data_IF_319081700940
#
_entry.id   IF_319081700940
#
_cell.length_a   1.000
_cell.length_b   1.000
_cell.length_c   1.000
_cell.angle_alpha   90.00
_cell.angle_beta   90.00
_cell.angle_gamma   90.00
#
_symmetry.space_group_name_H-M   'P 1'
#
loop_
_entity.id
_entity.type
_entity.pdbx_description
1 polymer ?
#
# COMPACT_ATOMS: atom_id res chain seq x y z
N UNK A 1 6.59 2.64 -3.32
CA UNK A 1 5.72 3.38 -3.04
C UNK A 1 6.08 4.81 -2.38
N UNK A 2 6.96 5.14 -1.89
CA UNK A 2 6.73 6.73 -1.36
C UNK A 2 7.04 7.57 -2.56
N UNK A 3 7.85 7.05 -3.79
CA UNK A 3 7.90 8.04 -5.22
C UNK A 3 6.83 8.07 -5.55
N UNK A 4 5.82 6.81 -5.66
CA UNK A 4 4.59 7.08 -6.44
C UNK A 4 3.52 8.30 -5.69
N UNK A 5 3.53 8.51 -4.13
CA UNK A 5 3.08 8.97 -3.18
C UNK A 5 3.70 10.55 -3.99
N UNK A 6 4.63 11.08 -3.50
CA UNK A 6 5.46 11.97 -4.03
C UNK A 6 4.66 12.89 -5.87
N UNK A 7 4.77 11.68 -6.68
CA UNK A 7 4.34 12.16 -7.84
C UNK A 7 3.52 12.63 -7.91
N UNK A 8 2.52 11.50 -7.37
CA UNK A 8 0.50 11.85 -7.27
C UNK A 8 0.75 13.00 -6.62
N UNK A 9 1.05 13.41 -5.63
CA UNK A 9 0.90 15.03 -4.73
C UNK A 9 1.64 15.81 -5.92
N UNK A 10 2.44 16.10 -6.50
CA UNK A 10 3.10 16.92 -7.10
C UNK A 10 2.27 17.29 -8.28
N UNK A 11 2.10 16.28 -9.63
CA UNK A 11 1.34 16.57 -10.52
C UNK A 11 0.11 16.57 -10.19
N UNK A 12 -0.55 15.65 -9.60
CA UNK A 12 -2.24 15.58 -9.88
C UNK A 12 -2.72 15.83 -8.24
N UNK A 13 -2.29 16.57 -7.49
CA UNK A 13 -2.55 16.66 -6.02
C UNK A 13 -3.88 16.05 -5.22
N UNK A 14 -4.25 14.68 -5.05
CA UNK A 14 -5.34 13.99 -4.75
C UNK A 14 -5.13 13.34 -3.16
N UNK A 15 -6.21 13.13 -2.29
CA UNK A 15 -6.08 12.67 -1.13
C UNK A 15 -5.50 11.38 -0.94
N UNK A 16 -4.59 11.29 -0.76
CA UNK A 16 -3.64 9.47 -0.21
C UNK A 16 -3.53 8.80 1.22
N UNK A 17 -4.11 7.50 1.26
CA UNK A 17 -3.98 6.97 2.43
C UNK A 17 -2.58 5.80 2.04
N UNK A 18 -1.82 5.85 3.53
CA UNK A 18 -0.89 4.83 3.23
C UNK A 18 -0.97 4.34 5.00
N UNK A 19 -0.88 2.87 4.78
CA UNK A 19 -0.99 1.60 5.75
C UNK A 19 0.20 1.02 5.81
N UNK A 20 1.09 1.63 6.90
CA UNK A 20 1.73 0.60 7.42
C UNK A 20 1.20 -0.56 8.59
N UNK A 21 2.49 -1.75 8.70
CA UNK A 21 2.07 -2.46 9.55
C UNK A 21 1.85 -2.45 11.26
N UNK A 22 2.55 -1.69 11.59
CA UNK A 22 2.02 -0.83 12.85
C UNK A 22 2.88 0.18 13.17
N UNK A 23 2.19 0.79 14.35
CA UNK A 23 2.80 2.38 14.73
C UNK A 23 3.83 2.77 14.97
N UNK A 24 4.56 2.04 15.10
CA UNK A 24 6.35 2.01 15.18
C UNK A 24 7.18 2.32 14.09
N UNK A 25 7.13 1.54 12.99
CA UNK A 25 7.31 1.32 11.83
C UNK A 25 6.80 2.64 11.17
N UNK A 26 5.45 3.14 11.26
CA UNK A 26 4.71 4.01 10.73
C UNK A 26 5.49 5.54 11.31
N UNK A 27 6.28 5.78 12.41
CA UNK A 27 6.49 6.84 12.81
C UNK A 27 7.52 7.10 13.31
N UNK A 28 8.30 6.46 12.50
CA UNK A 28 9.81 6.08 13.04
C UNK A 28 10.61 5.66 12.37
N UNK A 29 10.17 5.18 11.07
CA UNK A 29 10.86 5.00 9.62
C UNK A 29 10.15 5.46 8.64
N UNK A 30 8.48 4.94 8.30
CA UNK A 30 8.21 5.84 7.59
C UNK A 30 8.24 7.35 7.08
N UNK A 31 7.33 7.70 8.32
CA UNK A 31 6.86 8.90 8.46
C UNK A 31 8.53 10.36 7.96
N UNK A 32 9.49 10.23 9.21
CA UNK A 32 10.81 10.79 8.78
C UNK A 32 10.97 10.90 7.26
N UNK A 33 11.02 9.35 6.24
CA UNK A 33 11.00 9.36 5.06
C UNK A 33 10.21 10.41 3.92
N UNK A 34 8.86 10.43 4.54
CA UNK A 34 8.04 11.46 3.84
C UNK A 34 8.54 12.60 4.23
N UNK A 35 8.88 12.79 5.13
CA UNK A 35 9.20 14.33 5.17
C UNK A 35 10.37 14.83 4.63
N UNK A 36 11.47 13.86 4.28
CA UNK A 36 12.65 13.79 3.75
C UNK A 36 12.05 14.07 2.04
N UNK A 37 11.16 13.25 2.12
CA UNK A 37 10.78 13.89 -0.16
C UNK A 37 10.18 14.91 0.08
N UNK A 38 9.42 15.50 0.88
CA UNK A 38 8.77 16.61 1.14
C UNK A 38 9.72 17.78 1.01
N UNK A 39 10.55 17.82 2.16
CA UNK A 39 11.48 18.60 2.40
C UNK A 39 12.64 18.92 1.19
N UNK A 40 12.85 17.62 0.52
CA UNK A 40 14.10 17.55 -0.47
C UNK A 40 13.41 18.35 -1.91
N UNK A 41 12.05 18.02 -2.46
CA UNK A 41 11.73 18.35 -3.55
C UNK A 41 11.23 20.07 -3.33
N UNK A 42 11.54 20.56 -3.90
CA UNK A 42 11.13 22.25 -3.98
C UNK A 42 10.00 22.52 -4.22
N UNK A 43 9.24 21.69 -5.26
CA UNK A 43 7.93 21.58 -5.60
C UNK A 43 6.98 21.35 -4.94
N UNK A 44 6.88 19.94 -4.27
CA UNK A 44 6.38 19.79 -2.83
C UNK A 44 6.56 20.57 -1.46
N UNK A 45 7.86 21.07 -1.59
CA UNK A 45 7.65 22.01 -0.71
C UNK A 45 7.21 23.10 -0.25
N UNK A 46 7.19 23.76 -1.27
CA UNK A 46 6.11 24.80 -1.80
C UNK A 46 4.61 24.59 -1.62
N UNK A 47 4.08 23.21 -1.47
CA UNK A 47 2.75 22.87 -1.32
C UNK A 47 2.46 22.41 -0.08
N UNK A 48 3.38 22.51 0.44
CA UNK A 48 3.43 21.90 1.96
C UNK A 48 2.82 22.85 2.94
N UNK A 49 1.56 22.34 3.57
CA UNK A 49 1.24 23.24 4.69
C UNK A 49 1.76 23.22 5.75
N UNK A 50 2.32 23.71 6.85
CA UNK A 50 3.39 23.74 7.92
C UNK A 50 2.53 24.48 9.45
N UNK A 51 3.26 23.92 10.09
CA UNK A 51 2.37 24.40 11.56
C UNK A 51 1.21 23.10 12.05
N UNK A 52 0.30 23.97 12.59
CA UNK A 52 -0.66 22.75 13.17
C UNK A 52 -1.43 22.03 12.15
N UNK A 53 -1.52 21.83 10.93
CA UNK A 53 -1.86 20.65 9.72
C UNK A 53 -1.03 20.40 9.75
N UNK A 54 0.14 19.85 10.62
CA UNK A 54 1.35 18.87 10.04
C UNK A 54 1.29 18.30 11.26
N UNK A 55 0.96 16.94 11.40
CA UNK A 55 1.06 16.10 12.37
C UNK A 55 1.87 14.89 12.08
N UNK A 56 2.31 13.81 12.69
CA UNK A 56 2.70 12.75 12.38
C UNK A 56 2.24 12.04 11.20
N UNK A 57 0.65 12.57 11.68
CA UNK A 57 0.00 11.12 10.88
C UNK A 57 -0.63 11.50 9.56
N UNK A 58 -0.51 12.97 9.60
CA UNK A 58 -1.24 13.63 8.74
C UNK A 58 -0.56 14.97 8.01
N UNK A 59 -0.18 14.80 6.72
CA UNK A 59 0.25 15.94 6.03
C UNK A 59 -0.75 16.17 4.78
N UNK A 60 -0.23 17.84 5.40
CA UNK A 60 -1.27 18.55 4.03
C UNK A 60 -0.59 19.14 2.78
N UNK A 61 -0.51 18.62 1.27
CA UNK A 61 0.07 19.10 0.07
C UNK A 61 -0.84 19.50 -0.77
N UNK A 62 -0.33 20.76 -1.14
CA UNK A 62 -1.41 21.30 -1.99
C UNK A 62 -2.74 21.25 -2.01
N UNK A 63 -2.80 21.48 -1.03
CA UNK A 63 -4.57 21.01 -0.55
C UNK A 63 -4.95 19.73 0.06
N UNK A 64 -4.83 19.25 -0.32
CA UNK A 64 -5.41 17.29 0.16
C UNK A 64 -4.29 16.95 1.07
N UNK A 65 -4.99 15.98 1.65
CA UNK A 65 -4.47 15.25 2.77
C UNK A 65 -3.51 13.81 2.28
N UNK A 66 -2.05 13.66 2.75
CA UNK A 66 -1.75 12.47 2.67
C UNK A 66 -1.47 11.94 4.03
N UNK A 67 -1.97 11.16 4.03
CA UNK A 67 -2.37 10.40 5.48
C UNK A 67 -2.01 9.22 5.81
N UNK A 68 -1.40 8.77 7.20
CA UNK A 68 -0.21 8.16 7.74
C UNK A 68 -1.04 7.17 8.45
N UNK A 69 -1.56 5.76 8.31
CA UNK A 69 -2.10 4.96 9.18
C UNK A 69 -1.36 3.41 9.54
N UNK A 70 -1.97 3.07 10.33
CA UNK A 70 -1.32 1.51 10.72
C UNK A 70 -2.31 0.82 10.64
N UNK A 71 -2.02 -0.86 10.66
CA UNK A 71 -2.95 -1.72 10.92
C UNK A 71 -3.78 -1.86 11.92
N UNK A 72 -2.89 -1.79 13.09
CA UNK A 72 -4.22 -1.92 14.60
C UNK A 72 -4.70 -0.64 14.76
N UNK A 73 -4.91 0.40 13.61
CA UNK A 73 -5.99 1.59 14.24
C UNK A 73 -7.40 1.58 13.24
N UNK A 74 -8.14 0.61 13.80
CA UNK A 74 -9.34 0.73 12.32
C UNK A 74 -9.93 2.15 12.29
N UNK A 75 -9.94 2.51 13.58
CA UNK A 75 -10.38 4.49 13.17
C UNK A 75 -9.84 4.82 12.47
N UNK A 76 -8.35 5.06 12.13
CA UNK A 76 -7.33 5.30 10.76
C UNK A 76 -7.57 4.72 9.84
N UNK A 77 -7.91 3.60 9.44
CA UNK A 77 -8.36 3.02 7.98
C UNK A 77 -9.39 3.65 7.58
N UNK A 78 -10.42 4.39 8.55
CA UNK A 78 -11.79 4.56 8.32
C UNK A 78 -11.83 6.03 8.25
N UNK A 79 -10.91 6.88 8.83
CA UNK A 79 -10.83 8.07 8.87
C UNK A 79 -11.74 8.94 6.88
N UNK A 80 -10.51 9.21 6.19
CA UNK A 80 -10.97 9.91 5.05
C UNK A 80 -11.13 9.62 3.85
N UNK A 81 -11.71 9.43 2.84
CA UNK A 81 -11.75 9.08 1.27
C UNK A 81 -10.09 9.24 0.94
N UNK A 82 -10.04 8.25 -0.24
CA UNK A 82 -8.44 8.41 -0.45
C UNK A 82 -9.01 8.20 -2.23
N UNK A 83 -7.96 8.70 -3.15
CA UNK A 83 -8.18 8.40 -4.94
C UNK A 83 -6.55 7.52 -4.38
N UNK A 84 -5.72 7.71 -3.68
CA UNK A 84 -4.72 6.70 -4.10
C UNK A 84 -4.39 6.14 -2.48
N UNK A 85 -4.87 4.57 -2.54
CA UNK A 85 -4.32 4.14 -1.33
C UNK A 85 -2.86 3.15 -1.30
N UNK A 86 -2.33 3.06 -0.73
CA UNK A 86 -1.02 2.30 -0.44
C UNK A 86 -0.81 1.37 0.57
N UNK A 87 -0.99 0.11 0.52
CA UNK A 87 -0.55 -0.91 1.98
C UNK A 87 0.84 -1.64 2.01
N UNK A 88 1.77 -1.00 2.61
CA UNK A 88 2.99 -1.45 2.54
C UNK A 88 3.39 -3.02 3.81
N UNK A 89 3.98 -3.99 3.81
CA UNK A 89 4.29 -5.12 4.52
C UNK A 89 2.40 -5.61 4.71
N UNK A 90 1.83 -5.94 4.10
CA UNK A 90 0.83 -6.74 3.90
C UNK A 90 0.66 -7.92 4.99
N UNK A 91 1.68 -8.78 4.78
CA UNK A 91 1.75 -10.06 5.50
C UNK A 91 1.72 -10.17 6.63
N UNK A 92 2.65 -8.56 7.31
CA UNK A 92 2.75 -8.10 8.77
C UNK A 92 0.92 -7.86 9.45
N UNK A 93 0.40 -7.50 8.35
CA UNK A 93 -0.95 -6.88 8.91
C UNK A 93 -2.02 -7.85 9.57
N UNK A 94 -2.42 -8.05 10.78
CA UNK A 94 -3.53 -8.12 11.49
C UNK A 94 -4.53 -8.65 10.31
N UNK A 95 -5.04 -9.86 9.89
CA UNK A 95 -6.23 -10.29 9.10
C UNK A 95 -7.46 -9.67 9.96
N UNK A 96 -7.61 -9.14 11.12
CA UNK A 96 -9.19 -8.62 11.55
C UNK A 96 -8.66 -7.82 12.52
N UNK A 97 -8.74 -6.30 11.78
CA UNK A 97 -8.78 -5.33 12.85
C UNK A 97 -10.04 -4.83 13.79
N UNK A 98 -9.96 -5.34 14.92
CA UNK A 98 -10.44 -5.18 15.95
C UNK A 98 -12.25 -5.04 15.27
N UNK A 99 -11.98 -6.45 15.33
CA UNK A 99 -13.41 -7.40 14.61
C UNK A 99 -14.44 -6.72 13.24
N UNK A 100 -13.56 -5.57 12.06
CA UNK A 100 -14.60 -4.81 11.15
C UNK A 100 -13.91 -5.27 10.26
N UNK A 101 -13.13 -6.64 9.93
CA UNK A 101 -12.76 -7.26 8.40
C UNK A 101 -10.77 -6.94 8.61
N UNK A 102 -10.27 -7.25 7.55
CA UNK A 102 -8.98 -7.18 7.21
C UNK A 102 -8.77 -5.67 7.06
N UNK A 103 -7.57 -4.91 6.50
CA UNK A 103 -6.93 -3.96 6.48
C UNK A 103 -7.47 -3.51 5.10
N UNK A 104 -7.18 -4.33 4.49
CA UNK A 104 -7.50 -4.17 2.82
C UNK A 104 -8.68 -3.92 2.40
N UNK A 105 -9.68 -4.37 2.92
CA UNK A 105 -10.97 -4.77 2.81
C UNK A 105 -11.87 -2.79 3.57
N UNK A 106 -11.22 -2.72 4.87
CA UNK A 106 -11.41 -0.91 4.77
C UNK A 106 -10.89 -0.36 4.39
N UNK A 107 -9.71 -0.25 3.97
CA UNK A 107 -9.16 0.70 2.48
C UNK A 107 -9.62 0.99 1.48
N UNK A 108 -9.99 -0.55 0.60
CA UNK A 108 -11.06 -0.38 -0.57
C UNK A 108 -12.29 0.53 -0.31
N UNK A 109 -12.81 0.73 0.67
CA UNK A 109 -14.00 1.45 1.07
C UNK A 109 -13.71 3.02 1.03
N UNK A 110 -12.07 2.99 0.90
CA UNK A 110 -12.38 4.73 0.90
C UNK A 110 -11.61 5.26 -0.33
N UNK A 111 -11.96 4.42 -1.32
CA UNK A 111 -11.99 4.67 -3.03
C UNK A 111 -13.62 5.05 -3.26
N UNK A 112 -14.49 4.05 -2.48
CA UNK A 112 -16.16 4.55 -3.06
C UNK A 112 -16.40 6.23 -3.93
N UNK A 113 -15.58 7.06 -2.99
CA UNK A 113 -15.90 8.35 -3.25
C UNK A 113 -15.30 8.93 -4.89
N UNK A 114 -14.36 8.01 -5.29
CA UNK A 114 -13.14 8.42 -6.71
C UNK A 114 -13.65 7.39 -7.50
N UNK A 115 -13.75 7.84 -8.50
CA UNK A 115 -13.66 6.82 -10.24
C UNK A 115 -12.93 6.27 -10.61
N UNK A 116 -11.58 6.90 -9.92
CA UNK A 116 -10.34 6.64 -10.42
C UNK A 116 -9.82 6.31 -9.54
N UNK A 117 -9.79 5.78 -8.32
CA UNK A 117 -9.58 5.05 -6.82
C UNK A 117 -8.57 3.72 -7.74
N UNK A 118 -7.58 3.77 -7.15
CA UNK A 118 -6.07 2.83 -6.81
C UNK A 118 -5.66 2.28 -5.94
N UNK A 119 -5.92 1.56 -5.57
CA UNK A 119 -5.21 0.77 -4.06
C UNK A 119 -4.07 0.07 -4.56
N UNK A 120 -2.44 0.21 -4.17
CA UNK A 120 -1.31 -0.37 -4.31
C UNK A 120 -0.97 -1.46 -3.25
N UNK A 121 -0.89 -2.49 -3.21
CA UNK A 121 -0.46 -3.58 -2.09
C UNK A 121 1.20 -4.17 -2.42
N UNK A 122 1.82 -3.91 -1.24
CA UNK A 122 3.07 -4.54 -1.51
C UNK A 122 3.61 -5.29 -0.39
N UNK A 123 4.19 -6.32 0.12
CA UNK A 123 4.55 -7.05 0.94
C UNK A 123 6.01 -8.05 0.47
N UNK A 124 6.41 -8.12 2.02
CA UNK A 124 7.48 -9.43 1.45
C UNK A 124 7.00 -10.85 1.95
N UNK A 125 6.93 -11.64 1.13
CA UNK A 125 5.77 -13.31 1.81
C UNK A 125 6.54 -13.76 2.63
N UNK A 126 6.30 -13.64 3.67
CA UNK A 126 6.98 -14.67 5.00
C UNK A 126 6.78 -15.85 4.92
N UNK A 127 5.39 -16.95 4.43
CA UNK A 127 5.48 -18.03 4.23
C UNK A 127 4.85 -18.57 3.06
N UNK A 128 5.42 -19.98 2.66
CA UNK A 128 4.74 -20.17 1.53
C UNK A 128 5.89 -19.18 -0.08
N UNK A 129 6.04 -20.25 -0.37
CA UNK A 129 6.74 -20.04 -2.07
C UNK A 129 6.09 -20.40 -3.21
N UNK A 130 5.24 -19.99 -4.10
CA UNK A 130 4.61 -20.06 -5.08
C UNK A 130 5.55 -20.69 -6.27
N UNK A 131 6.07 -21.67 -6.88
CA UNK A 131 7.14 -22.10 -8.03
C UNK A 131 6.64 -21.34 -8.85
N UNK A 132 7.92 -20.99 -9.48
CA UNK A 132 7.87 -20.45 -10.73
C UNK A 132 8.13 -21.70 -12.28
N UNK A 133 6.79 -21.20 -12.91
CA UNK A 133 6.70 -22.70 -14.10
C UNK A 133 6.97 -21.15 -15.17
N UNK A 134 7.77 -21.75 -16.28
CA UNK A 134 8.21 -21.71 -17.76
C UNK A 134 7.12 -21.67 -18.74
N UNK A 135 6.37 -20.67 -18.87
CA UNK A 135 5.14 -21.13 -20.32
C UNK A 135 6.31 -21.76 -21.42
N UNK A 136 5.78 -23.00 -21.97
CA UNK A 136 6.86 -23.78 -23.12
C UNK A 136 6.44 -23.16 -24.45
N UNK A 137 5.24 -22.44 -24.60
CA UNK A 137 5.26 -21.60 -25.86
C UNK A 137 5.74 -20.35 -25.86
N UNK A 138 5.43 -19.52 -24.83
CA UNK A 138 5.76 -18.49 -24.77
C UNK A 138 7.32 -17.75 -24.15
N UNK A 139 7.78 -18.81 -23.57
CA UNK A 139 9.25 -18.97 -22.89
C UNK A 139 9.38 -18.08 -22.13
N UNK A 140 8.04 -17.51 -20.99
CA UNK A 140 7.72 -16.30 -20.33
C UNK A 140 7.84 -17.21 -18.58
N UNK A 141 8.00 -17.02 -17.95
CA UNK A 141 8.16 -17.59 -16.33
C UNK A 141 7.22 -16.74 -15.74
N UNK A 142 5.62 -17.67 -15.06
CA UNK A 142 4.70 -17.19 -14.80
C UNK A 142 4.85 -17.70 -13.11
N UNK A 143 4.36 -17.22 -12.25
CA UNK A 143 4.12 -17.73 -11.06
C UNK A 143 2.92 -19.23 -11.20
N UNK A 144 3.03 -20.24 -10.63
CA UNK A 144 1.73 -21.40 -10.09
C UNK A 144 0.54 -20.93 -9.42
N UNK A 145 -0.35 -21.50 -10.09
CA UNK A 145 -1.84 -20.87 -9.22
C UNK A 145 -0.96 -22.24 -8.13
N UNK A 146 -0.28 -22.07 -6.60
CA UNK A 146 -0.35 -23.51 -5.45
C UNK A 146 -2.03 -23.61 -5.07
N UNK A 147 -2.23 -24.67 -4.63
CA UNK A 147 -3.86 -24.95 -4.10
C UNK A 147 -3.77 -24.09 -3.20
N UNK A 148 -5.22 -23.44 -3.03
CA UNK A 148 -5.13 -22.13 -1.56
C UNK A 148 -4.61 -22.64 -0.12
N UNK A 149 -4.60 -24.04 0.51
CA UNK A 149 -4.52 -25.39 1.69
C UNK A 149 -3.06 -24.43 1.91
N UNK A 150 -2.20 -24.38 0.90
CA UNK A 150 -0.50 -24.42 1.23
C UNK A 150 0.13 -23.10 1.28
N UNK A 151 -1.07 -22.40 1.23
CA UNK A 151 -0.62 -20.58 1.49
C UNK A 151 -1.00 -19.60 2.36
N UNK A 152 -0.30 -20.04 3.17
CA UNK A 152 0.32 -18.86 4.30
C UNK A 152 0.03 -17.13 4.49
N UNK A 153 0.63 -16.97 3.40
CA UNK A 153 0.97 -15.86 2.68
C UNK A 153 -0.52 -15.10 2.37
N UNK A 154 -0.71 -13.73 3.16
CA UNK A 154 -1.77 -12.98 2.50
C UNK A 154 -1.76 -11.99 1.28
N UNK A 155 -0.47 -11.76 1.34
CA UNK A 155 0.06 -10.83 -0.36
C UNK A 155 -0.19 -12.04 -1.39
N UNK A 156 0.10 -13.35 -1.29
CA UNK A 156 -0.19 -14.42 -2.18
C UNK A 156 -1.52 -15.04 -2.57
N UNK A 157 -2.52 -15.36 -1.52
CA UNK A 157 -3.67 -15.00 -1.56
C UNK A 157 -4.24 -14.24 -1.95
N UNK A 158 -3.87 -12.73 -1.90
CA UNK A 158 -4.43 -11.27 -2.96
C UNK A 158 -4.27 -11.69 -3.94
N UNK A 159 -2.85 -12.51 -4.49
CA UNK A 159 -2.37 -12.61 -5.69
C UNK A 159 -3.53 -13.32 -6.23
N UNK A 160 -3.37 -14.44 -6.04
CA UNK A 160 -4.36 -15.87 -6.98
C UNK A 160 -5.85 -15.38 -7.07
N UNK A 161 -6.30 -14.91 -5.78
CA UNK A 161 -7.92 -14.19 -5.99
C UNK A 161 -8.16 -13.40 -7.55
N UNK A 162 -7.38 -12.70 -7.24
CA UNK A 162 -7.62 -11.52 -8.34
C UNK A 162 -6.83 -11.89 -9.56
N UNK A 163 -6.23 -13.15 -9.84
CA UNK A 163 -5.40 -13.39 -11.34
C UNK A 163 -6.81 -14.09 -11.75
N UNK A 164 -8.16 -15.01 -10.85
CA UNK A 164 -9.01 -15.51 -10.95
C UNK A 164 -10.23 -14.89 -11.57
N UNK A 165 -10.12 -13.81 -10.84
CA UNK A 165 -11.84 -12.90 -11.08
C UNK A 165 -11.24 -11.50 -11.91
N UNK A 166 -12.09 -11.14 -12.86
CA UNK A 166 -12.64 -10.35 -13.89
C UNK A 166 -13.22 -9.47 -13.32
N UNK A 167 -13.07 -8.36 -11.97
CA UNK A 167 -13.98 -7.74 -11.56
C UNK A 167 -13.62 -6.36 -10.77
N UNK A 168 -13.95 -4.95 -11.14
CA UNK A 168 -14.13 -3.76 -10.56
C UNK A 168 -13.23 -3.76 -9.40
N UNK A 169 -11.93 -3.00 -9.88
CA UNK A 169 -10.95 -2.43 -8.22
C UNK A 169 -9.84 -2.41 -8.77
N UNK A 170 -8.35 -1.24 -9.25
CA UNK A 170 -7.33 -1.37 -9.50
C UNK A 170 -7.10 -1.70 -8.56
N UNK A 171 -6.30 -3.04 -8.03
CA UNK A 171 -5.42 -3.57 -6.59
C UNK A 171 -4.21 -3.76 -7.64
N UNK A 172 -3.42 -2.45 -7.90
CA UNK A 172 -1.69 -3.23 -7.90
C UNK A 172 -0.97 -4.11 -6.68
N UNK A 173 -0.50 -4.77 -7.46
CA UNK A 173 0.49 -5.85 -6.24
C UNK A 173 2.14 -5.71 -6.49
N UNK A 174 2.85 -5.21 -6.21
CA UNK A 174 4.04 -4.79 -6.52
C UNK A 174 4.79 -5.14 -5.19
N UNK A 175 5.85 -5.98 -5.61
CA UNK A 175 7.02 -6.66 -5.08
C UNK A 175 8.14 -6.07 -4.55
N UNK A 176 8.48 -6.22 -3.96
CA UNK A 176 10.17 -5.26 -2.93
C UNK A 176 11.34 -6.69 -2.79
N UNK A 177 11.60 -6.70 -4.46
CA UNK A 177 12.58 -7.78 -4.14
C UNK A 177 14.02 -7.55 -3.71
N UNK A 178 13.87 -7.35 -2.52
CA UNK A 178 15.62 -7.09 -1.66
C UNK A 178 16.44 -8.60 -1.90
N UNK A 179 16.55 -8.82 -3.28
CA UNK A 179 18.21 -9.67 -3.58
C UNK A 179 18.89 -9.65 -2.39
N UNK A 180 18.97 -10.67 -1.94
CA UNK A 180 20.51 -11.62 -1.31
C UNK A 180 20.03 -12.54 -2.05
N UNK A 181 20.49 -13.26 -3.19
CA UNK A 181 21.04 -14.55 -3.40
C UNK A 181 22.25 -14.11 -3.31
N UNK A 182 23.38 -14.62 -2.03
CA UNK A 182 24.12 -15.40 -1.95
C UNK A 182 24.70 -16.45 -3.07
N UNK A 183 25.51 -16.40 -4.06
CA UNK A 183 26.18 -17.23 -4.52
C UNK A 183 26.58 -19.04 -3.68
#
# INVERSE_FOLDING_TARGET
>A
MLDCAGQRLDQRPGPILYVGPNKQFLTEQFEPRVLALLDQSPTLTAKLARGKRMTKTRKMIGGVPFRLAHSGSSTALKSDPAVLALIDEYDEMVTNVNQQGGPLGLVERRGDTYADFVCVVTSTPKRGQVAAVEDQKSKLVFWDVAMSEDIASPIWQLWQQRTGTTGAGRVLIARNISSRASI
#
